data_IF_635467537894
#
_entry.id   IF_635467537894
#
_cell.length_a   1.000
_cell.length_b   1.000
_cell.length_c   1.000
_cell.angle_alpha   90.00
_cell.angle_beta   90.00
_cell.angle_gamma   90.00
#
_symmetry.space_group_name_H-M   'P 1'
#
loop_
_entity.id
_entity.type
_entity.pdbx_description
1 polymer ?
#
# COMPACT_ATOMS: atom_id res chain seq x y z
N UNK A 1 -15.88 -0.24 39.59
CA UNK A 1 -17.38 0.50 38.56
C UNK A 1 -16.86 -0.04 36.99
N UNK A 2 -16.49 -0.47 36.15
CA UNK A 2 -16.13 -0.70 34.69
C UNK A 2 -17.24 -1.38 34.06
N UNK A 3 -18.57 -1.60 34.70
CA UNK A 3 -19.37 -2.08 34.07
C UNK A 3 -20.90 -0.83 33.49
N UNK A 4 -20.34 0.03 33.44
CA UNK A 4 -21.35 0.93 32.78
C UNK A 4 -21.38 1.95 31.50
N UNK A 5 -20.34 1.65 30.60
CA UNK A 5 -20.78 2.24 29.17
C UNK A 5 -20.19 1.03 28.45
N UNK A 6 -21.22 0.48 27.74
CA UNK A 6 -21.23 -0.54 26.43
C UNK A 6 -20.49 -0.10 25.49
N UNK A 7 -19.28 -0.45 25.43
CA UNK A 7 -18.00 -0.05 24.38
C UNK A 7 -18.16 -1.30 23.27
N UNK A 8 -19.46 -1.91 22.82
CA UNK A 8 -19.27 -3.17 22.06
C UNK A 8 -19.73 -2.68 20.67
N UNK A 9 -20.58 -1.84 21.11
CA UNK A 9 -20.96 -1.00 19.80
C UNK A 9 -19.60 -0.67 18.54
N UNK A 10 -19.21 0.11 19.01
CA UNK A 10 -17.69 1.00 19.10
C UNK A 10 -16.69 0.25 17.95
N UNK A 11 -16.70 -1.30 19.07
CA UNK A 11 -15.74 -1.88 17.97
C UNK A 11 -16.45 -2.52 16.59
N UNK A 12 -17.55 -2.77 16.29
CA UNK A 12 -17.49 -3.04 15.08
C UNK A 12 -18.27 -1.90 14.04
N UNK A 13 -18.38 -0.68 14.66
CA UNK A 13 -18.52 0.52 13.73
C UNK A 13 -16.84 0.56 13.49
N UNK A 14 -15.94 0.78 14.24
CA UNK A 14 -14.62 0.65 13.78
C UNK A 14 -14.13 -0.45 12.99
N UNK A 15 -14.30 -1.42 13.42
CA UNK A 15 -13.94 -2.41 12.23
C UNK A 15 -14.73 -2.03 10.61
N UNK A 16 -15.93 -2.30 10.68
CA UNK A 16 -16.69 -1.75 9.18
C UNK A 16 -15.72 -0.27 8.57
N UNK A 17 -15.90 0.75 9.55
CA UNK A 17 -14.83 1.67 9.03
C UNK A 17 -13.22 0.94 8.61
N UNK A 18 -12.77 0.47 9.04
CA UNK A 18 -11.13 0.07 9.16
C UNK A 18 -11.54 -0.81 7.30
N UNK A 19 -12.37 -1.48 7.53
CA UNK A 19 -12.36 -2.17 5.94
C UNK A 19 -12.79 -1.18 5.01
N UNK A 20 -13.71 -0.23 4.85
CA UNK A 20 -14.21 0.44 3.92
C UNK A 20 -13.13 1.37 4.04
N UNK A 21 -12.44 1.73 4.81
CA UNK A 21 -10.73 2.69 4.40
C UNK A 21 -9.80 1.42 3.41
N UNK A 22 -10.34 0.80 4.45
CA UNK A 22 -9.21 -0.29 3.19
C UNK A 22 -9.07 -0.74 2.07
N UNK A 23 -10.50 -1.05 2.08
CA UNK A 23 -10.94 -1.04 0.49
C UNK A 23 -10.97 0.04 -0.59
N UNK A 24 -11.01 1.37 0.08
CA UNK A 24 -11.06 2.44 -0.82
C UNK A 24 -9.61 2.54 -1.43
N UNK A 25 -8.50 2.18 -0.15
CA UNK A 25 -7.04 2.12 -0.36
C UNK A 25 -6.82 1.23 -1.44
N UNK A 26 -6.90 0.33 -1.52
CA UNK A 26 -6.96 -0.62 -2.49
C UNK A 26 -7.17 -0.43 -3.79
N UNK A 27 -8.68 -0.06 -4.06
CA UNK A 27 -9.34 0.58 -5.16
C UNK A 27 -8.65 1.70 -5.83
N UNK A 28 -8.16 2.43 -5.15
CA UNK A 28 -7.49 4.03 -5.60
C UNK A 28 -6.04 3.64 -5.64
N UNK A 29 -5.51 2.88 -5.48
CA UNK A 29 -4.31 1.79 -5.83
C UNK A 29 -4.66 1.38 -7.27
N UNK A 30 -5.75 0.77 -7.18
CA UNK A 30 -6.00 -0.19 -8.62
C UNK A 30 -6.15 0.56 -9.39
N UNK A 31 -6.80 1.83 -9.30
CA UNK A 31 -7.40 2.73 -10.17
C UNK A 31 -6.07 3.94 -10.77
N UNK A 32 -4.96 3.93 -10.11
CA UNK A 32 -3.76 4.47 -10.73
C UNK A 32 -2.95 3.81 -11.21
N UNK A 33 -2.46 2.83 -10.58
CA UNK A 33 -1.72 1.94 -11.17
C UNK A 33 -1.96 0.61 -12.08
N UNK A 34 -3.54 0.08 -11.90
CA UNK A 34 -4.29 -0.89 -12.87
C UNK A 34 -3.79 -2.15 -11.82
N UNK A 35 -4.75 -2.98 -12.31
CA UNK A 35 -4.65 -4.43 -11.63
C UNK A 35 -3.71 -5.48 -12.83
N UNK A 36 -3.81 -5.30 -14.12
CA UNK A 36 -3.36 -6.28 -14.32
C UNK A 36 -1.57 -6.30 -15.01
N UNK A 37 -1.08 -7.39 -14.18
CA UNK A 37 0.50 -7.71 -14.13
C UNK A 37 1.07 -8.40 -15.46
N UNK A 38 0.46 -8.58 -16.22
CA UNK A 38 0.91 -9.29 -17.72
C UNK A 38 1.37 -7.28 -18.62
N UNK A 39 0.51 -6.80 -17.84
CA UNK A 39 0.66 -4.87 -18.86
C UNK A 39 2.03 -4.15 -18.17
N UNK A 40 2.55 -4.10 -19.12
CA UNK A 40 4.25 -3.42 -18.66
C UNK A 40 3.87 -1.82 -18.30
N UNK A 41 2.50 -0.56 -18.81
CA UNK A 41 2.84 0.49 -18.55
C UNK A 41 2.40 0.63 -16.95
N UNK A 42 1.27 -0.90 -16.45
CA UNK A 42 0.94 -0.58 -15.28
C UNK A 42 2.58 -0.57 -14.31
N UNK A 43 3.10 -1.37 -14.44
CA UNK A 43 4.69 -1.17 -14.08
C UNK A 43 5.32 0.02 -14.16
N UNK A 44 5.25 0.20 -15.41
CA UNK A 44 6.20 1.72 -15.75
C UNK A 44 5.96 2.74 -14.98
N UNK A 45 4.18 2.64 -14.39
CA UNK A 45 3.90 3.81 -13.40
C UNK A 45 3.73 3.91 -12.22
N UNK A 46 4.00 2.46 -11.61
CA UNK A 46 4.73 2.20 -10.15
C UNK A 46 6.45 2.23 -10.52
N UNK A 47 7.00 2.21 -11.40
CA UNK A 47 8.33 2.73 -11.51
C UNK A 47 8.33 4.19 -11.62
N UNK A 48 7.51 4.67 -12.30
CA UNK A 48 7.69 6.45 -12.56
C UNK A 48 7.28 6.92 -10.96
N UNK A 49 5.73 6.20 -10.38
CA UNK A 49 6.13 6.50 -8.56
C UNK A 49 7.31 6.64 -7.62
N UNK A 50 8.02 5.54 -8.08
CA UNK A 50 8.67 5.20 -6.93
C UNK A 50 10.41 5.59 -7.57
N UNK A 51 10.00 6.83 -8.65
CA UNK A 51 11.64 7.29 -8.75
C UNK A 51 12.94 6.49 -9.28
N UNK A 52 12.41 5.20 -10.32
CA UNK A 52 13.18 4.32 -11.53
C UNK A 52 13.33 5.04 -12.34
N UNK A 53 14.46 5.10 -12.33
CA UNK A 53 14.89 5.78 -13.52
C UNK A 53 16.63 4.88 -13.97
N UNK A 54 17.28 4.21 -15.21
CA UNK A 54 15.90 3.80 -16.25
C UNK A 54 14.85 2.87 -15.98
N UNK A 55 13.64 3.50 -16.84
CA UNK A 55 12.71 2.34 -16.87
C UNK A 55 12.72 1.03 -17.34
N UNK A 56 12.59 0.02 -16.74
CA UNK A 56 12.86 -1.29 -17.30
C UNK A 56 12.24 -1.56 -18.55
N UNK A 57 12.58 -2.20 -19.49
CA UNK A 57 11.85 -2.24 -20.87
C UNK A 57 11.00 -3.82 -20.84
N UNK A 58 11.64 -4.71 -19.27
CA UNK A 58 10.53 -6.27 -19.14
C UNK A 58 10.03 -5.80 -17.86
N UNK A 59 9.12 -6.67 -17.68
CA UNK A 59 8.45 -6.69 -16.46
C UNK A 59 8.75 -7.58 -15.39
N UNK A 60 9.58 -8.82 -15.85
CA UNK A 60 10.37 -9.22 -14.69
C UNK A 60 11.63 -8.06 -13.99
N UNK A 61 12.41 -7.66 -14.97
CA UNK A 61 13.05 -6.89 -14.28
C UNK A 61 12.22 -5.17 -13.36
N UNK A 62 10.99 -5.06 -13.64
CA UNK A 62 10.18 -4.03 -13.07
C UNK A 62 9.82 -4.57 -11.70
N UNK A 63 9.24 -6.23 -11.94
CA UNK A 63 9.32 -6.65 -11.05
C UNK A 63 10.31 -6.88 -9.24
N UNK A 64 11.48 -6.93 -9.98
CA UNK A 64 13.08 -7.01 -9.06
C UNK A 64 13.21 -5.63 -8.46
N UNK A 65 13.21 -4.75 -9.27
CA UNK A 65 13.44 -3.21 -8.82
C UNK A 65 12.38 -2.71 -8.15
N UNK A 66 11.15 -3.02 -8.06
CA UNK A 66 10.12 -2.56 -7.14
C UNK A 66 10.22 -3.51 -6.07
N UNK A 67 10.94 -4.81 -5.97
CA UNK A 67 10.84 -5.62 -4.45
C UNK A 67 12.14 -5.20 -4.08
N UNK A 68 13.31 -4.42 -4.59
CA UNK A 68 14.23 -3.92 -3.65
C UNK A 68 13.92 -2.22 -3.00
N UNK A 69 12.64 -1.83 -3.79
CA UNK A 69 12.16 -0.44 -2.68
C UNK A 69 11.11 -0.82 -1.33
N UNK A 70 11.57 0.00 -0.52
CA UNK A 70 10.54 -0.22 0.41
C UNK A 70 9.73 1.54 0.69
N UNK A 71 8.70 1.14 0.59
CA UNK A 71 7.75 2.55 0.29
C UNK A 71 6.32 2.32 0.79
N UNK A 72 5.99 3.15 1.68
CA UNK A 72 4.69 3.15 2.12
C UNK A 72 3.46 3.29 1.36
N UNK A 73 2.64 2.20 1.11
CA UNK A 73 1.42 1.98 0.03
C UNK A 73 0.52 2.57 0.53
N UNK A 74 0.20 3.50 1.95
CA UNK A 74 -0.69 4.43 1.71
C UNK A 74 -0.52 6.08 1.08
N UNK A 75 1.16 6.10 0.93
CA UNK A 75 1.49 7.16 0.31
C UNK A 75 1.57 6.92 -1.48
N UNK A 76 1.81 6.15 -0.97
CA UNK A 76 1.77 6.15 -3.01
C UNK A 76 0.24 6.00 -3.41
N UNK A 77 -1.06 5.90 -2.82
CA UNK A 77 -2.04 6.42 -3.16
C UNK A 77 -2.79 7.35 -2.43
N UNK A 78 -1.90 8.42 -1.61
CA UNK A 78 -2.44 9.35 -1.07
C UNK A 78 -1.38 10.11 -1.72
N UNK A 79 -0.84 10.45 -2.84
CA UNK A 79 -0.06 11.43 -3.77
C UNK A 79 -0.39 12.61 -3.84
N UNK A 80 -1.57 13.18 -3.42
CA UNK A 80 -2.52 14.38 -2.90
C UNK A 80 -1.91 15.54 -1.93
N UNK A 81 -0.92 14.36 -0.99
CA UNK A 81 -0.73 15.33 0.38
C UNK A 81 0.70 15.21 0.98
N UNK A 82 1.61 14.25 0.51
CA UNK A 82 2.92 14.36 0.74
C UNK A 82 3.53 13.98 -0.67
N UNK A 83 5.06 13.96 -0.60
CA UNK A 83 6.07 13.33 -1.66
C UNK A 83 5.92 11.74 -1.11
N UNK A 84 6.13 11.09 -1.71
CA UNK A 84 6.17 9.60 -1.61
C UNK A 84 7.69 9.44 -1.02
N UNK A 85 7.85 8.80 0.72
CA UNK A 85 9.20 8.73 0.68
C UNK A 85 9.67 7.17 0.32
N UNK A 86 10.53 6.64 -0.27
CA UNK A 86 11.68 5.63 -0.32
C UNK A 86 12.53 5.37 0.60
N UNK A 87 12.23 4.12 1.42
CA UNK A 87 12.86 3.89 2.90
C UNK A 87 13.87 2.72 2.35
N UNK A 88 15.57 3.01 2.79
CA UNK A 88 16.50 2.27 2.15
C UNK A 88 16.21 0.98 2.66
N UNK A 89 15.44 0.53 4.12
CA UNK A 89 15.50 -0.92 4.38
C UNK A 89 13.65 -0.97 4.60
N UNK A 90 13.73 -2.24 5.23
CA UNK A 90 12.32 -2.27 5.87
C UNK A 90 12.45 -2.11 7.22
N UNK A 91 13.23 -2.24 8.13
CA UNK A 91 13.02 -1.85 9.69
C UNK A 91 12.89 -0.33 9.50
N UNK A 92 13.19 0.79 8.80
CA UNK A 92 13.03 2.17 8.58
C UNK A 92 11.63 2.18 8.04
N UNK A 93 10.93 1.63 7.67
CA UNK A 93 9.28 1.27 6.50
C UNK A 93 8.57 1.14 7.65
N UNK A 94 9.01 -0.13 8.72
CA UNK A 94 8.23 -0.71 9.64
C UNK A 94 8.02 0.60 10.85
N UNK A 95 9.21 1.08 11.01
CA UNK A 95 9.47 2.51 11.89
C UNK A 95 8.31 3.62 11.30
N UNK A 96 8.54 3.50 10.30
CA UNK A 96 7.66 4.80 10.17
C UNK A 96 5.87 4.34 9.83
N UNK A 97 5.45 3.67 9.05
CA UNK A 97 4.57 2.69 9.06
C UNK A 97 3.90 2.56 10.91
N UNK A 98 4.44 2.22 11.76
CA UNK A 98 4.23 2.12 13.30
C UNK A 98 3.72 3.71 13.76
N UNK A 99 5.13 4.04 13.48
CA UNK A 99 5.02 5.76 14.07
C UNK A 99 3.66 6.43 13.43
N UNK A 100 3.76 6.36 12.17
CA UNK A 100 2.81 7.05 11.40
C UNK A 100 1.41 6.87 11.73
N UNK A 101 0.96 5.20 11.94
CA UNK A 101 0.00 4.75 11.87
C UNK A 101 -0.85 4.08 10.78
N UNK A 102 -0.11 4.52 9.52
CA UNK A 102 -0.41 4.13 7.90
C UNK A 102 -0.26 2.58 7.17
N UNK A 103 -1.04 1.81 8.43
CA UNK A 103 -1.32 0.50 7.89
C UNK A 103 -1.83 0.17 6.53
N UNK A 104 -1.32 -0.52 5.53
CA UNK A 104 -1.64 -0.94 4.10
C UNK A 104 -2.24 -2.22 4.25
N UNK A 105 -3.71 -2.53 4.29
CA UNK A 105 -4.66 -4.16 4.04
C UNK A 105 -3.53 -5.27 3.35
N UNK A 106 -2.84 -6.20 3.62
CA UNK A 106 -2.34 -7.12 2.95
C UNK A 106 -3.31 -8.30 2.66
N UNK A 107 -4.63 -8.43 2.87
CA UNK A 107 -5.97 -8.95 3.01
C UNK A 107 -6.67 -8.10 2.33
N UNK A 108 -7.22 -7.27 1.61
CA UNK A 108 -8.61 -7.26 0.81
C UNK A 108 -9.38 -7.65 -0.50
N UNK A 109 -10.27 -7.90 -0.67
CA UNK A 109 -11.14 -8.67 -1.99
C UNK A 109 -10.84 -7.97 -3.13
N UNK A 110 -9.77 -6.45 -3.15
CA UNK A 110 -9.65 -6.17 -4.32
C UNK A 110 -8.26 -6.50 -4.56
N UNK A 111 -7.25 -6.69 -3.53
CA UNK A 111 -5.93 -7.20 -3.10
C UNK A 111 -5.96 -8.13 -4.56
N UNK A 112 -5.55 -7.81 -5.67
CA UNK A 112 -4.94 -8.47 -7.21
C UNK A 112 -4.11 -7.70 -7.49
N UNK A 113 -3.63 -8.65 -8.68
CA UNK A 113 -2.21 -7.16 -9.87
C UNK A 113 -1.23 -7.14 -9.11
N UNK A 114 -0.88 -6.39 -9.52
CA UNK A 114 1.05 -5.64 -9.34
C UNK A 114 1.13 -5.27 -7.54
N UNK A 115 -0.18 -5.02 -7.19
CA UNK A 115 -0.11 -4.80 -5.60
C UNK A 115 0.50 -5.98 -5.09
N UNK A 116 0.00 -6.95 -5.20
CA UNK A 116 0.92 -7.81 -4.64
C UNK A 116 2.47 -7.95 -4.51
N UNK A 117 2.95 -7.31 -5.20
CA UNK A 117 4.75 -7.34 -5.64
C UNK A 117 4.95 -6.11 -4.45
N UNK A 118 4.16 -5.49 -3.97
CA UNK A 118 4.17 -4.30 -2.79
C UNK A 118 3.91 -4.79 -1.81
N UNK A 119 3.27 -5.62 -1.52
CA UNK A 119 3.00 -6.10 -0.20
C UNK A 119 4.36 -6.30 0.75
N UNK A 120 4.38 -6.19 1.79
CA UNK A 120 5.33 -6.26 2.38
C UNK A 120 4.71 -6.41 3.77
N UNK A 121 5.24 -7.87 4.70
CA UNK A 121 5.50 -8.11 6.14
C UNK A 121 5.58 -6.99 7.13
N UNK A 122 5.06 -5.89 7.60
CA UNK A 122 5.71 -5.31 8.96
C UNK A 122 5.17 -5.46 9.77
N UNK A 123 4.74 -6.81 10.42
CA UNK A 123 4.62 -7.20 11.56
C UNK A 123 4.80 -8.56 12.09
#
# INVERSE_FOLDING_TARGET
MCDFFAWDKDCEERKQARRIFNDALVIRFNGLYGTDVADIENWHKLCVALYIEPLPDTIPHCKKKIKTIHVNLVDLVDVSRDAVELFPSLEELREYTIGSGKFFPKRSAYAGGVLKFLLREIL
#
